data_IF_882678775993
#
_entry.id   IF_882678775993
#
_cell.length_a   1.000
_cell.length_b   1.000
_cell.length_c   1.000
_cell.angle_alpha   90.00
_cell.angle_beta   90.00
_cell.angle_gamma   90.00
#
_symmetry.space_group_name_H-M   'P 1'
#
loop_
_entity.id
_entity.type
_entity.pdbx_description
1 polymer ?
#
# COMPACT_ATOMS: atom_id res chain seq x y z
N UNK A 1 19.88 12.39 -16.05
CA UNK A 1 18.46 12.89 -14.77
C UNK A 1 17.81 11.18 -14.55
N UNK A 2 18.95 10.25 -13.18
CA UNK A 2 18.56 9.13 -13.49
C UNK A 2 17.10 9.72 -12.45
N UNK A 3 16.08 8.98 -13.10
CA UNK A 3 14.67 9.13 -12.84
C UNK A 3 14.75 7.80 -11.39
N UNK A 4 14.85 8.41 -10.35
CA UNK A 4 14.40 7.79 -9.23
C UNK A 4 12.69 7.45 -9.56
N UNK A 5 12.26 6.39 -9.32
CA UNK A 5 11.32 5.69 -9.57
C UNK A 5 10.31 5.79 -8.07
N UNK A 6 9.85 7.32 -7.67
CA UNK A 6 9.39 7.33 -5.87
C UNK A 6 7.76 6.51 -6.48
N UNK A 7 7.53 6.26 -5.47
CA UNK A 7 5.91 6.31 -5.25
C UNK A 7 5.47 6.77 -5.29
N UNK A 8 4.33 7.46 -6.24
CA UNK A 8 3.13 8.23 -5.77
C UNK A 8 2.24 7.93 -5.60
N UNK A 9 1.64 8.74 -4.92
CA UNK A 9 -0.37 8.59 -4.39
C UNK A 9 -0.70 8.20 -5.89
N UNK A 10 -0.42 9.16 -6.65
CA UNK A 10 -1.57 8.54 -8.29
C UNK A 10 -1.26 7.23 -8.53
N UNK A 11 -0.02 6.76 -8.67
CA UNK A 11 0.35 5.41 -8.76
C UNK A 11 0.10 4.73 -8.19
N UNK A 12 -0.06 4.71 -7.15
CA UNK A 12 -0.84 4.03 -5.60
C UNK A 12 -2.36 3.97 -5.88
N UNK A 13 -3.27 4.94 -6.48
CA UNK A 13 -4.49 5.44 -6.92
C UNK A 13 -4.83 4.39 -7.58
N UNK A 14 -4.07 4.35 -8.76
CA UNK A 14 -4.57 2.66 -9.93
C UNK A 14 -4.52 1.34 -9.75
N UNK A 15 -3.42 1.08 -8.48
CA UNK A 15 -3.63 -0.43 -8.15
C UNK A 15 -4.88 -0.81 -8.21
N UNK A 16 -4.81 -2.08 -9.00
CA UNK A 16 -5.76 -3.24 -8.70
C UNK A 16 -6.00 -3.88 -7.56
N UNK A 17 -6.47 -5.02 -6.96
CA UNK A 17 -6.25 -5.41 -5.71
C UNK A 17 -4.68 -6.40 -5.84
N UNK A 18 -4.42 -7.22 -6.93
CA UNK A 18 -3.39 -7.80 -6.65
C UNK A 18 -1.89 -7.03 -6.48
N UNK A 19 -2.28 -5.89 -7.55
CA UNK A 19 -0.80 -5.13 -7.77
C UNK A 19 -0.33 -4.14 -6.02
N UNK A 20 -2.03 -3.70 -5.43
CA UNK A 20 -1.87 -3.50 -4.10
C UNK A 20 -1.12 -4.62 -3.05
N UNK A 21 -1.64 -5.77 -3.45
CA UNK A 21 -1.74 -6.84 -2.67
C UNK A 21 0.09 -6.84 -2.73
N UNK A 22 0.48 -7.26 -3.78
CA UNK A 22 2.21 -7.20 -4.34
C UNK A 22 3.13 -6.05 -3.99
N UNK A 23 2.00 -5.07 -3.57
CA UNK A 23 2.84 -3.73 -3.50
C UNK A 23 3.57 -3.74 -1.34
N UNK A 24 2.01 -4.48 -0.87
CA UNK A 24 2.24 -4.40 0.21
C UNK A 24 3.37 -5.49 0.77
N UNK A 25 2.98 -7.05 0.08
CA UNK A 25 3.87 -7.68 0.50
C UNK A 25 5.25 -7.81 0.12
N UNK A 26 5.73 -6.58 -0.64
CA UNK A 26 6.75 -6.36 -0.92
C UNK A 26 7.49 -5.34 0.46
N UNK A 27 7.06 -4.60 1.11
CA UNK A 27 6.90 -3.55 2.12
C UNK A 27 6.83 -4.35 3.60
N UNK A 28 6.17 -5.45 3.19
CA UNK A 28 5.41 -5.92 4.63
C UNK A 28 6.57 -5.80 5.83
N UNK A 29 7.90 -6.30 5.60
CA UNK A 29 8.76 -6.50 5.97
C UNK A 29 9.39 -4.93 7.06
N UNK A 30 9.00 -4.07 6.16
CA UNK A 30 9.42 -2.68 6.65
C UNK A 30 8.44 -2.17 7.59
N UNK A 31 7.11 -2.36 7.23
CA UNK A 31 6.07 -2.18 8.08
C UNK A 31 5.69 -2.94 9.05
N UNK A 32 6.24 -3.90 9.24
CA UNK A 32 6.23 -4.92 10.46
C UNK A 32 4.79 -5.96 10.29
N UNK A 33 4.88 -6.19 9.32
CA UNK A 33 3.20 -6.74 8.41
C UNK A 33 3.43 -8.59 8.48
N UNK A 34 2.55 -8.99 8.54
CA UNK A 34 2.08 -10.41 8.40
C UNK A 34 1.29 -10.92 7.43
N UNK A 35 1.15 -11.93 7.30
CA UNK A 35 0.33 -12.59 6.04
C UNK A 35 -1.12 -12.54 6.48
N UNK A 36 -1.64 -12.48 7.52
CA UNK A 36 -2.60 -12.36 8.09
C UNK A 36 -3.21 -10.98 8.37
N UNK A 37 -2.75 -9.94 7.85
CA UNK A 37 -2.72 -8.46 8.11
C UNK A 37 -3.01 -8.75 6.07
N UNK A 38 -2.12 -8.79 5.69
CA UNK A 38 -2.82 -8.78 4.29
C UNK A 38 -3.55 -9.38 3.58
N UNK A 39 -4.17 -10.77 4.17
CA UNK A 39 -5.63 -11.23 4.03
C UNK A 39 -5.98 -10.53 4.35
N UNK A 40 -6.65 -10.16 5.53
CA UNK A 40 -7.42 -9.00 5.23
C UNK A 40 -7.90 -8.16 4.56
N UNK A 41 -6.57 -7.20 3.63
CA UNK A 41 -6.70 -6.54 2.25
C UNK A 41 -6.84 -7.57 1.31
N UNK A 42 -6.76 -8.95 1.43
CA UNK A 42 -7.26 -9.41 0.05
C UNK A 42 -8.89 -9.60 0.68
N UNK A 43 -9.06 -10.13 1.65
CA UNK A 43 -10.47 -10.40 1.69
C UNK A 43 -11.63 -9.81 1.72
N UNK A 44 -11.35 -8.19 1.96
CA UNK A 44 -12.07 -6.69 1.88
C UNK A 44 -11.97 -6.42 0.90
N UNK A 45 -11.38 -7.06 -0.15
CA UNK A 45 -11.07 -6.49 -1.91
C UNK A 45 -10.56 -4.78 -2.23
N UNK A 46 -9.76 -4.48 -1.11
CA UNK A 46 -9.59 -3.21 -1.09
C UNK A 46 -8.55 -2.89 -2.37
N UNK A 47 -8.50 -2.24 -3.20
CA UNK A 47 -7.68 -1.71 -3.78
C UNK A 47 -6.78 -0.27 -3.57
N UNK A 48 -5.97 -0.20 -4.73
CA UNK A 48 -5.15 1.13 -4.06
C UNK A 48 -5.97 2.43 -3.68
N UNK A 49 -6.97 2.55 -4.35
CA UNK A 49 -7.87 3.82 -3.88
C UNK A 49 -8.56 3.71 -3.02
N UNK A 50 -9.28 2.52 -2.51
CA UNK A 50 -9.51 1.94 -1.32
C UNK A 50 -8.74 2.26 -0.43
N UNK A 51 -7.20 2.08 -0.53
CA UNK A 51 -6.29 2.34 0.57
C UNK A 51 -5.73 3.01 0.91
N UNK A 52 -5.20 4.17 -0.04
CA UNK A 52 -5.63 5.82 0.06
C UNK A 52 -6.52 6.59 1.25
N UNK A 53 -7.68 5.65 1.24
CA UNK A 53 -9.08 6.54 2.02
C UNK A 53 -9.49 5.66 3.65
N UNK A 54 -9.00 4.54 3.33
CA UNK A 54 -9.48 3.42 4.71
C UNK A 54 -8.63 4.37 5.89
N UNK A 55 -9.49 3.82 7.10
CA UNK A 55 -9.04 4.81 8.22
C UNK A 55 -8.94 3.19 9.27
N UNK A 56 -8.26 3.56 10.33
CA UNK A 56 -7.73 2.40 11.78
C UNK A 56 -9.34 1.71 11.71
N UNK A 57 -10.53 2.60 12.72
CA UNK A 57 -11.49 1.89 13.01
C UNK A 57 -12.10 0.77 11.54
N UNK A 58 -12.15 1.08 10.36
CA UNK A 58 -12.72 0.21 9.49
C UNK A 58 -11.74 -1.14 9.25
N UNK A 59 -10.15 -0.97 9.31
CA UNK A 59 -9.18 -2.15 8.94
C UNK A 59 -9.35 -3.09 10.79
N UNK A 60 -9.91 -2.23 12.01
CA UNK A 60 -10.05 -2.87 12.99
C UNK A 60 -11.79 -3.63 13.29
N UNK A 61 -12.60 -2.93 12.51
CA UNK A 61 -13.37 -3.54 12.46
C UNK A 61 -13.88 -4.88 11.58
N UNK A 62 -12.63 -4.98 10.57
CA UNK A 62 -12.39 -6.30 9.79
C UNK A 62 -11.56 -7.41 10.69
N UNK A 63 -11.06 -6.79 11.41
CA UNK A 63 -10.23 -7.55 12.43
C UNK A 63 -8.79 -7.78 12.46
N UNK A 64 -8.47 -6.63 12.12
CA UNK A 64 -6.97 -6.15 11.78
C UNK A 64 -6.31 -5.90 13.46
N UNK A 65 -5.90 -5.82 13.75
CA UNK A 65 -4.85 -5.18 14.75
C UNK A 65 -4.64 -4.04 14.96
N UNK A 66 -4.76 -3.18 16.15
CA UNK A 66 -4.97 -2.03 16.45
C UNK A 66 -3.11 -1.73 15.98
N UNK A 67 -1.72 -2.34 16.06
CA UNK A 67 -0.71 -1.63 15.46
C UNK A 67 -0.44 -1.59 13.99
N UNK A 68 -0.78 -2.91 13.11
CA UNK A 68 -1.19 -3.09 11.63
C UNK A 68 -1.50 -2.36 10.88
N UNK A 69 -3.22 -1.47 11.75
CA UNK A 69 -4.07 -0.81 11.25
C UNK A 69 -3.18 0.43 11.40
N UNK A 70 -2.71 1.14 12.32
CA UNK A 70 -2.28 2.12 12.42
C UNK A 70 -0.91 2.20 11.19
N UNK A 71 0.20 1.07 11.25
CA UNK A 71 0.86 1.60 10.03
C UNK A 71 0.57 1.25 8.90
N UNK A 72 -0.49 0.70 8.65
CA UNK A 72 -1.28 1.05 7.23
C UNK A 72 -1.26 2.05 6.88
N UNK A 73 -2.34 3.00 7.69
CA UNK A 73 -2.72 4.49 7.59
C UNK A 73 -1.69 5.72 7.37
N UNK A 74 -0.48 5.21 8.45
CA UNK A 74 0.47 5.96 8.25
C UNK A 74 1.48 5.99 6.90
N UNK A 75 1.85 4.61 6.71
CA UNK A 75 2.10 4.69 5.46
C UNK A 75 1.45 5.07 3.95
N UNK A 76 -0.08 4.94 4.23
CA UNK A 76 -0.91 5.36 3.27
C UNK A 76 -0.71 7.11 3.04
N UNK A 77 -0.62 7.78 4.27
CA UNK A 77 -0.49 9.03 4.38
C UNK A 77 1.04 9.76 3.98
N UNK A 78 2.20 8.60 4.41
CA UNK A 78 3.58 9.19 4.13
C UNK A 78 3.63 9.04 2.07
N UNK A 79 2.64 8.30 1.73
CA UNK A 79 2.78 8.37 0.15
C UNK A 79 1.81 9.56 -0.71
N UNK A 80 0.65 9.97 -0.03
CA UNK A 80 0.12 11.05 -0.29
C UNK A 80 1.14 12.11 -0.13
N UNK A 81 1.97 12.42 0.63
CA UNK A 81 3.04 13.48 1.27
C UNK A 81 4.19 13.42 0.33
N UNK A 82 4.59 12.24 -0.47
CA UNK A 82 5.73 12.12 -1.20
C UNK A 82 7.09 11.49 -0.12
N UNK A 83 6.70 11.47 1.04
CA UNK A 83 7.43 10.87 2.16
C UNK A 83 7.95 9.38 1.58
N UNK A 84 8.05 8.39 0.75
CA UNK A 84 8.17 7.19 0.87
C UNK A 84 9.30 7.53 -0.49
N UNK A 85 10.35 7.10 -0.51
CA UNK A 85 11.49 7.19 -1.14
C UNK A 85 11.72 5.71 -1.31
N UNK A 86 11.18 5.19 -1.90
CA UNK A 86 11.67 3.90 -2.36
C UNK A 86 12.04 3.26 -4.03
N UNK A 87 12.94 3.14 -3.90
CA UNK A 87 13.36 3.02 -6.01
C UNK A 87 12.26 2.07 -6.44
N UNK A 88 11.28 1.57 -7.24
CA UNK A 88 10.57 1.05 -8.38
C UNK A 88 11.54 0.28 -9.42
N UNK A 89 11.86 -1.17 -9.35
CA UNK A 89 12.63 -1.40 -10.66
C UNK A 89 11.56 -1.29 -11.63
N UNK A 90 12.48 -0.98 -12.78
CA UNK A 90 12.00 -0.68 -14.10
C UNK A 90 10.92 -1.58 -14.76
N UNK A 91 11.06 -2.68 -14.06
CA UNK A 91 10.27 -3.77 -14.62
C UNK A 91 8.70 -3.79 -14.23
N UNK A 92 8.24 -2.77 -13.72
CA UNK A 92 6.73 -3.16 -13.23
C UNK A 92 5.82 -1.84 -13.41
N UNK A 93 6.31 -0.62 -14.16
CA UNK A 93 5.51 0.32 -14.17
C UNK A 93 4.64 -0.47 -15.70
N UNK A 94 3.59 0.49 -14.85
CA UNK A 94 2.23 -0.46 -15.62
C UNK A 94 2.17 0.33 -17.46
N UNK A 95 2.10 -0.40 -18.35
CA UNK A 95 2.11 0.32 -19.55
C UNK A 95 1.73 1.16 -20.70
N UNK A 96 0.85 1.99 -19.87
CA UNK A 96 -0.46 3.09 -20.17
C UNK A 96 0.65 4.39 -19.88
N UNK A 97 1.49 4.89 -20.94
CA UNK A 97 1.73 6.30 -21.09
C UNK A 97 1.46 6.61 -22.37
#
# INVERSE_FOLDING_TARGET
MSTSNMITEEMVRKYNKSELLDFLRKEKNSLELDEDDLEIIRREKINGRNFLKVNVDRLIYHGMKLGPAMTLIEFANDIKECKVQRKIPSSKIPSNI
#
